data_IF_194420586999
#
_entry.id   IF_194420586999
#
_cell.length_a   1.000
_cell.length_b   1.000
_cell.length_c   1.000
_cell.angle_alpha   90.00
_cell.angle_beta   90.00
_cell.angle_gamma   90.00
#
_symmetry.space_group_name_H-M   'P 1'
#
loop_
_entity.id
_entity.type
_entity.pdbx_description
1 polymer ?
#
# COMPACT_ATOMS: atom_id res chain seq x y z
N UNK A 1 6.99 -27.21 10.08
CA UNK A 1 8.39 -26.93 8.94
C UNK A 1 7.53 -26.68 7.74
N UNK A 2 8.08 -25.25 7.38
CA UNK A 2 7.41 -24.88 5.55
C UNK A 2 8.32 -25.79 4.78
N UNK A 3 7.48 -26.27 4.27
CA UNK A 3 8.19 -26.97 2.63
C UNK A 3 8.60 -25.84 2.06
N UNK A 4 10.14 -25.98 1.71
CA UNK A 4 10.27 -25.55 0.28
C UNK A 4 9.41 -24.81 -0.63
N UNK A 5 8.59 -23.53 -0.25
CA UNK A 5 7.59 -23.37 -1.08
C UNK A 5 8.09 -22.24 -2.63
N UNK A 6 9.90 -22.85 -2.91
CA UNK A 6 10.37 -22.13 -4.11
C UNK A 6 9.78 -23.10 -5.20
N UNK A 7 9.22 -22.65 -6.11
CA UNK A 7 8.62 -23.07 -7.66
C UNK A 7 10.28 -23.57 -8.01
N UNK A 8 10.12 -24.88 -8.97
CA UNK A 8 11.66 -25.94 -9.63
C UNK A 8 12.25 -24.98 -10.38
N UNK A 9 11.15 -23.76 -11.21
CA UNK A 9 11.64 -23.07 -12.19
C UNK A 9 12.31 -21.77 -12.28
N UNK A 10 12.53 -21.62 -10.70
CA UNK A 10 12.86 -20.35 -10.24
C UNK A 10 14.22 -21.09 -9.41
N UNK A 11 15.43 -20.96 -10.63
CA UNK A 11 16.98 -21.16 -10.92
C UNK A 11 17.59 -20.57 -11.35
N UNK A 12 18.92 -20.74 -11.46
CA UNK A 12 20.20 -19.66 -11.84
C UNK A 12 20.34 -19.37 -13.09
N UNK A 13 19.36 -20.09 -14.04
CA UNK A 13 19.64 -19.84 -15.49
C UNK A 13 18.32 -18.59 -15.72
N UNK A 14 17.60 -18.93 -15.51
CA UNK A 14 16.29 -17.60 -14.96
C UNK A 14 17.34 -16.02 -14.97
N UNK A 15 17.87 -16.11 -14.12
CA UNK A 15 18.56 -15.20 -13.68
C UNK A 15 19.87 -14.26 -14.73
N UNK A 16 20.12 -15.61 -16.26
CA UNK A 16 21.58 -15.07 -16.45
C UNK A 16 21.36 -13.76 -16.93
N UNK A 17 19.68 -13.74 -17.62
CA UNK A 17 19.80 -12.57 -18.87
C UNK A 17 19.73 -11.11 -17.34
N UNK A 18 19.14 -11.06 -16.53
CA UNK A 18 18.95 -10.21 -15.09
C UNK A 18 20.48 -9.55 -15.02
N UNK A 19 21.52 -10.82 -14.68
CA UNK A 19 22.94 -10.87 -14.03
C UNK A 19 23.73 -9.81 -15.26
N UNK A 20 23.65 -10.55 -16.28
CA UNK A 20 24.57 -10.13 -17.60
C UNK A 20 23.90 -8.47 -17.77
N UNK A 21 22.94 -7.54 -17.30
CA UNK A 21 22.53 -6.79 -17.23
C UNK A 21 22.65 -5.96 -15.88
N UNK A 22 22.32 -6.52 -14.98
CA UNK A 22 22.60 -5.18 -14.14
C UNK A 22 23.93 -5.46 -13.24
N UNK A 23 24.83 -6.85 -13.66
CA UNK A 23 26.32 -6.78 -12.51
C UNK A 23 27.52 -6.53 -14.08
N UNK A 24 28.05 -5.83 -13.83
CA UNK A 24 29.43 -5.55 -14.75
C UNK A 24 30.51 -6.17 -14.71
N UNK A 25 31.04 -6.96 -15.77
CA UNK A 25 31.72 -8.23 -15.66
C UNK A 25 31.12 -9.32 -14.85
N UNK A 26 30.40 -9.55 -15.22
CA UNK A 26 29.73 -10.83 -14.99
C UNK A 26 30.02 -12.04 -16.06
N UNK A 27 30.39 -13.26 -15.50
CA UNK A 27 30.91 -14.15 -16.33
C UNK A 27 30.18 -15.52 -15.79
N UNK A 28 29.83 -15.90 -14.46
CA UNK A 28 28.98 -17.44 -14.26
C UNK A 28 28.66 -17.27 -12.96
N UNK A 29 27.47 -17.51 -12.69
CA UNK A 29 26.79 -17.76 -11.55
C UNK A 29 28.10 -19.24 -10.58
N UNK A 30 28.05 -18.68 -9.62
CA UNK A 30 29.43 -19.65 -8.63
C UNK A 30 27.52 -20.34 -7.43
N UNK A 31 26.53 -19.89 -6.84
CA UNK A 31 26.30 -20.38 -6.25
C UNK A 31 24.82 -19.54 -6.22
N UNK A 32 23.76 -20.36 -5.70
CA UNK A 32 22.25 -19.66 -6.11
C UNK A 32 21.17 -20.41 -4.71
N UNK A 33 20.80 -19.49 -4.14
CA UNK A 33 19.88 -19.74 -3.38
C UNK A 33 18.64 -18.90 -3.01
N UNK A 34 17.66 -19.89 -2.77
CA UNK A 34 16.64 -18.72 -3.04
C UNK A 34 15.90 -19.12 -1.90
N UNK A 35 14.88 -18.32 -0.72
CA UNK A 35 14.79 -18.70 0.65
C UNK A 35 13.33 -17.71 0.68
N UNK A 36 12.52 -18.02 1.71
CA UNK A 36 11.45 -17.07 1.74
C UNK A 36 12.03 -15.28 2.35
N UNK A 37 11.50 -14.45 1.21
CA UNK A 37 11.68 -13.16 1.55
C UNK A 37 11.30 -12.53 2.43
N UNK A 38 9.88 -12.88 3.14
CA UNK A 38 9.48 -11.52 4.22
C UNK A 38 9.13 -12.84 5.40
N UNK A 39 9.09 -12.26 6.80
CA UNK A 39 8.80 -13.25 7.56
C UNK A 39 6.81 -13.48 7.77
N UNK A 40 6.88 -13.58 8.93
CA UNK A 40 5.41 -14.53 9.36
C UNK A 40 4.39 -13.39 9.42
N UNK A 41 3.44 -12.94 8.71
CA UNK A 41 2.20 -11.97 9.00
C UNK A 41 3.20 -10.73 8.29
N UNK A 42 3.88 -10.28 7.30
CA UNK A 42 4.37 -9.35 6.79
C UNK A 42 3.67 -9.38 5.12
N UNK A 43 3.43 -10.54 4.63
CA UNK A 43 2.64 -10.67 3.22
C UNK A 43 1.61 -11.27 3.26
N UNK A 44 0.75 -11.03 2.71
CA UNK A 44 -0.24 -11.89 2.98
C UNK A 44 -1.32 -11.65 1.78
N UNK A 45 -0.92 -11.04 0.77
CA UNK A 45 -1.53 -11.24 -0.74
C UNK A 45 -0.59 -12.63 -1.83
N UNK A 46 1.36 -12.42 -1.81
CA UNK A 46 1.99 -12.75 -2.37
C UNK A 46 2.88 -14.07 -1.67
N UNK A 47 3.17 -15.00 -2.35
CA UNK A 47 4.45 -15.58 -1.77
C UNK A 47 5.74 -14.70 -2.46
N UNK A 48 6.64 -14.48 -1.79
CA UNK A 48 8.10 -13.54 -1.45
C UNK A 48 9.14 -14.36 -1.51
N UNK A 49 9.75 -14.40 -2.29
CA UNK A 49 10.99 -14.99 -2.37
C UNK A 49 12.07 -13.77 -2.13
N UNK A 50 13.23 -14.28 -1.60
CA UNK A 50 14.84 -13.54 -1.99
C UNK A 50 15.55 -14.47 -1.96
N UNK A 51 16.43 -13.92 -3.37
CA UNK A 51 16.69 -14.72 -4.31
C UNK A 51 18.35 -14.03 -3.65
N UNK A 52 19.71 -14.93 -3.37
CA UNK A 52 21.06 -14.26 -3.07
C UNK A 52 21.70 -15.67 -4.27
N UNK A 53 22.31 -14.68 -4.38
CA UNK A 53 23.44 -15.39 -6.11
C UNK A 53 24.96 -14.58 -5.55
N UNK A 54 26.06 -15.57 -6.00
CA UNK A 54 27.12 -15.87 -5.70
C UNK A 54 27.52 -15.37 -7.11
N UNK A 55 28.10 -14.82 -7.70
CA UNK A 55 28.48 -14.50 -9.31
C UNK A 55 30.47 -14.46 -9.43
N UNK A 56 30.14 -14.88 -10.12
CA UNK A 56 31.84 -14.86 -10.29
C UNK A 56 32.27 -13.24 -11.83
N UNK A 57 32.57 -12.25 -11.62
CA UNK A 57 33.20 -11.40 -12.59
C UNK A 57 34.36 -11.64 -12.79
N UNK A 58 34.63 -10.95 -14.01
CA UNK A 58 35.99 -11.47 -14.49
C UNK A 58 37.24 -10.83 -13.72
N UNK A 59 38.26 -11.13 -14.21
CA UNK A 59 39.80 -11.44 -13.11
C UNK A 59 39.20 -12.45 -12.31
N UNK A 60 38.26 -13.30 -12.20
CA UNK A 60 37.99 -14.17 -10.66
C UNK A 60 37.82 -13.80 -9.86
N UNK A 61 37.40 -12.23 -9.88
CA UNK A 61 36.56 -12.05 -8.48
C UNK A 61 35.04 -12.40 -8.24
N UNK A 62 34.92 -12.94 -6.96
CA UNK A 62 33.64 -12.84 -6.27
C UNK A 62 32.38 -11.42 -6.20
N UNK A 63 31.04 -11.47 -6.45
CA UNK A 63 30.26 -10.57 -5.58
C UNK A 63 28.94 -11.10 -5.66
N UNK A 64 28.57 -10.60 -4.20
CA UNK A 64 26.81 -11.13 -3.81
C UNK A 64 26.07 -10.53 -4.10
N UNK A 65 24.76 -10.43 -4.74
CA UNK A 65 23.37 -9.83 -5.42
C UNK A 65 21.96 -10.88 -4.95
N UNK A 66 21.69 -9.97 -4.80
CA UNK A 66 20.34 -10.03 -4.21
C UNK A 66 18.84 -9.38 -4.64
N UNK A 67 18.25 -10.50 -4.97
CA UNK A 67 16.45 -10.05 -5.80
C UNK A 67 15.38 -10.34 -5.00
N UNK A 68 14.68 -9.57 -5.03
CA UNK A 68 13.29 -10.08 -4.53
C UNK A 68 12.40 -11.06 -5.72
N UNK A 69 11.94 -11.43 -5.73
CA UNK A 69 10.69 -12.19 -6.88
C UNK A 69 9.35 -12.70 -6.07
N UNK A 70 7.87 -12.03 -6.37
CA UNK A 70 6.67 -12.09 -6.29
C UNK A 70 6.78 -13.00 -7.05
N UNK A 71 5.29 -14.21 -6.44
CA UNK A 71 4.73 -14.92 -7.06
C UNK A 71 3.25 -15.29 -6.50
N UNK A 72 2.23 -15.63 -7.39
CA UNK A 72 1.02 -15.47 -7.25
C UNK A 72 0.87 -16.79 -6.44
N UNK A 73 -0.18 -16.74 -4.85
CA UNK A 73 -0.83 -17.89 -4.10
C UNK A 73 -0.83 -18.80 -4.55
N UNK A 74 -1.05 -20.23 -4.50
CA UNK A 74 -1.28 -21.10 -5.37
C UNK A 74 -2.77 -21.52 -4.63
N UNK A 75 -3.35 -20.46 -3.83
CA UNK A 75 -4.60 -20.96 -3.07
C UNK A 75 -5.78 -20.61 -4.00
N UNK A 76 -6.97 -21.30 -4.24
CA UNK A 76 -8.00 -21.26 -5.16
C UNK A 76 -8.52 -20.22 -4.72
N UNK A 77 -9.05 -19.69 -3.70
CA UNK A 77 -9.72 -18.57 -3.11
C UNK A 77 -9.05 -17.34 -3.52
N UNK A 78 -7.72 -17.45 -3.16
CA UNK A 78 -6.51 -16.44 -4.04
C UNK A 78 -6.96 -16.25 -5.66
N UNK A 79 -6.34 -17.67 -6.38
CA UNK A 79 -7.04 -17.92 -7.75
C UNK A 79 -7.82 -16.63 -8.18
N UNK A 80 -9.29 -16.93 -7.35
CA UNK A 80 -10.46 -16.88 -7.86
C UNK A 80 -10.71 -15.33 -7.84
N UNK A 81 -10.40 -14.91 -6.33
CA UNK A 81 -9.56 -13.31 -5.99
C UNK A 81 -9.06 -12.41 -7.51
N UNK A 82 -7.84 -13.25 -8.12
CA UNK A 82 -7.01 -12.59 -8.99
C UNK A 82 -7.84 -12.60 -10.31
N UNK A 83 -8.76 -13.47 -10.54
CA UNK A 83 -9.44 -13.24 -11.74
C UNK A 83 -10.25 -12.38 -12.07
N UNK A 84 -10.55 -11.19 -11.37
CA UNK A 84 -11.52 -10.49 -11.95
C UNK A 84 -10.15 -8.67 -11.83
N UNK A 85 -9.19 -9.12 -11.01
CA UNK A 85 -7.91 -8.29 -10.90
C UNK A 85 -6.67 -8.62 -10.34
N UNK A 86 -6.05 -8.90 -11.99
CA UNK A 86 -4.73 -9.78 -11.95
C UNK A 86 -3.70 -8.24 -10.98
N UNK A 87 -3.04 -8.77 -10.18
CA UNK A 87 -2.70 -7.78 -9.43
C UNK A 87 -0.82 -7.83 -9.80
N UNK A 88 -0.87 -8.62 -10.66
CA UNK A 88 0.80 -8.83 -11.40
C UNK A 88 0.56 -8.09 -12.16
N UNK A 89 -0.42 -7.99 -13.38
CA UNK A 89 -0.30 -7.46 -14.83
C UNK A 89 -0.58 -5.75 -13.92
N UNK A 90 -0.99 -5.58 -13.72
CA UNK A 90 -0.90 -4.09 -12.62
C UNK A 90 0.80 -3.63 -11.82
N UNK A 91 0.82 -4.39 -11.52
CA UNK A 91 2.23 -4.11 -10.71
C UNK A 91 3.37 -4.31 -11.71
N UNK A 92 3.12 -4.98 -12.72
CA UNK A 92 4.73 -5.21 -13.66
C UNK A 92 4.27 -3.68 -14.59
N UNK A 93 2.65 -3.19 -15.10
CA UNK A 93 2.60 -1.80 -15.89
C UNK A 93 3.23 -0.96 -14.81
N UNK A 94 2.95 -1.07 -13.51
CA UNK A 94 3.60 0.10 -12.61
C UNK A 94 5.21 0.15 -12.87
N UNK A 95 5.94 -0.76 -12.23
CA UNK A 95 7.26 -0.86 -12.40
C UNK A 95 7.80 -0.53 -13.43
N UNK A 96 7.47 -1.67 -14.74
CA UNK A 96 7.91 -1.18 -16.36
C UNK A 96 7.92 -0.25 -16.60
N UNK A 97 6.62 0.76 -16.52
CA UNK A 97 5.89 1.99 -17.45
C UNK A 97 5.84 2.89 -16.91
N UNK A 98 4.91 2.87 -15.49
CA UNK A 98 4.62 4.38 -14.98
C UNK A 98 5.30 5.08 -14.12
N UNK A 99 5.72 4.03 -13.01
CA UNK A 99 7.13 4.33 -12.14
C UNK A 99 7.91 5.09 -13.32
N UNK A 100 8.64 4.77 -13.79
CA UNK A 100 9.99 5.08 -15.31
C UNK A 100 9.79 6.61 -15.54
N UNK A 101 8.05 6.80 -16.18
CA UNK A 101 7.73 7.74 -16.94
C UNK A 101 7.64 9.02 -15.61
N UNK A 102 7.28 8.68 -14.35
CA UNK A 102 7.01 9.67 -13.73
C UNK A 102 8.73 10.66 -13.07
N UNK A 103 9.13 9.30 -12.95
CA UNK A 103 10.74 9.50 -12.49
C UNK A 103 11.60 10.04 -13.86
N UNK A 104 11.26 10.22 -14.84
CA UNK A 104 11.27 10.70 -15.94
C UNK A 104 10.89 12.05 -15.99
N UNK A 105 9.64 12.42 -15.77
CA UNK A 105 9.30 13.64 -15.52
C UNK A 105 10.18 14.53 -14.71
N UNK A 106 10.61 14.34 -13.40
CA UNK A 106 11.69 15.01 -12.51
C UNK A 106 13.00 15.25 -13.35
N UNK A 107 13.58 14.36 -13.92
CA UNK A 107 15.20 13.98 -14.93
C UNK A 107 14.47 14.97 -15.50
N UNK A 108 13.66 15.31 -16.50
CA UNK A 108 13.73 16.30 -17.58
C UNK A 108 13.39 17.74 -16.96
N UNK A 109 13.53 18.12 -15.69
CA UNK A 109 13.84 19.14 -14.83
C UNK A 109 14.88 19.41 -14.23
N UNK A 110 16.04 18.28 -13.97
CA UNK A 110 16.95 18.14 -13.86
C UNK A 110 16.33 18.22 -12.15
N UNK A 111 15.62 17.58 -11.59
CA UNK A 111 15.36 16.53 -10.19
C UNK A 111 15.73 15.60 -10.37
N UNK A 112 16.28 14.85 -9.37
CA UNK A 112 16.56 13.33 -8.49
C UNK A 112 15.61 12.87 -8.04
N UNK A 113 14.44 12.00 -8.73
CA UNK A 113 13.60 11.55 -7.72
C UNK A 113 13.16 10.26 -8.07
N UNK A 114 13.70 8.98 -7.20
CA UNK A 114 13.46 7.60 -7.40
C UNK A 114 12.39 6.99 -6.37
N UNK A 115 11.49 6.47 -6.25
CA UNK A 115 10.50 6.10 -5.69
C UNK A 115 10.79 4.83 -5.18
N UNK A 116 11.66 3.72 -6.03
CA UNK A 116 11.42 2.57 -5.37
C UNK A 116 11.96 1.70 -6.11
N UNK A 117 11.85 0.29 -5.99
CA UNK A 117 12.90 -1.08 -6.17
C UNK A 117 13.00 -0.71 -7.86
N UNK A 118 13.99 -0.77 -8.45
CA UNK A 118 13.83 -1.28 -9.90
C UNK A 118 13.55 -2.91 -10.34
N UNK A 119 12.71 -2.91 -11.50
CA UNK A 119 12.31 -4.56 -11.81
C UNK A 119 13.03 -4.97 -12.97
N UNK A 120 13.02 -6.35 -13.14
CA UNK A 120 13.94 -6.51 -14.30
C UNK A 120 12.52 -8.18 -14.46
N UNK A 121 12.71 -8.31 -16.03
CA UNK A 121 12.20 -9.34 -16.60
C UNK A 121 13.02 -10.67 -16.61
N UNK A 122 12.10 -11.88 -16.72
CA UNK A 122 12.63 -13.03 -16.86
C UNK A 122 12.13 -13.38 -18.13
N UNK A 123 12.98 -14.26 -19.23
CA UNK A 123 12.53 -14.65 -20.65
C UNK A 123 12.03 -16.31 -20.12
N UNK A 124 11.11 -16.43 -20.61
CA UNK A 124 10.91 -18.30 -20.42
C UNK A 124 10.07 -18.30 -18.89
N UNK A 125 9.41 -17.15 -18.11
CA UNK A 125 8.67 -17.59 -16.61
C UNK A 125 7.36 -18.71 -17.11
N UNK A 126 6.98 -19.43 -16.25
CA UNK A 126 5.76 -20.10 -16.41
C UNK A 126 4.51 -19.63 -15.66
N UNK A 127 4.88 -18.77 -14.86
CA UNK A 127 3.60 -18.46 -13.98
C UNK A 127 3.91 -16.55 -14.05
N UNK A 128 2.44 -15.80 -13.84
CA UNK A 128 3.06 -14.60 -13.49
C UNK A 128 3.69 -14.26 -12.02
N UNK A 129 4.57 -13.21 -12.19
CA UNK A 129 5.73 -12.75 -11.23
C UNK A 129 5.97 -11.63 -11.19
N UNK A 130 6.48 -10.77 -10.03
CA UNK A 130 7.50 -9.62 -10.42
C UNK A 130 9.18 -9.85 -9.59
N UNK A 131 9.99 -9.43 -10.52
CA UNK A 131 11.62 -9.55 -9.94
C UNK A 131 11.62 -7.56 -9.43
N UNK A 132 12.21 -7.91 -8.40
CA UNK A 132 12.53 -6.53 -7.62
C UNK A 132 14.23 -6.45 -7.55
N UNK A 133 14.88 -5.16 -7.72
CA UNK A 133 15.82 -4.97 -6.68
C UNK A 133 15.90 -5.61 -5.24
N UNK A 134 16.79 -6.74 -4.55
CA UNK A 134 16.59 -6.28 -3.14
C UNK A 134 17.12 -5.37 -2.24
N UNK A 135 16.28 -4.27 -1.79
CA UNK A 135 16.28 -2.47 -1.61
C UNK A 135 17.65 -2.72 -0.03
N UNK A 136 17.01 -4.17 0.90
CA UNK A 136 17.72 -4.62 2.06
C UNK A 136 19.22 -4.51 1.81
N UNK A 137 19.71 -4.49 0.50
CA UNK A 137 21.64 -4.41 -0.12
C UNK A 137 22.06 -3.17 -0.25
N UNK A 138 20.81 -2.37 -0.06
CA UNK A 138 21.07 -0.47 0.06
C UNK A 138 20.79 -0.04 1.22
N UNK A 139 20.56 -0.69 2.11
CA UNK A 139 20.44 -0.51 3.28
C UNK A 139 18.95 0.57 4.11
N UNK A 140 18.17 0.06 2.77
CA UNK A 140 16.81 0.35 3.16
C UNK A 140 15.68 -0.98 4.03
N UNK A 141 15.07 -0.14 5.21
CA UNK A 141 14.20 -1.41 5.85
C UNK A 141 12.76 -1.25 6.41
N UNK A 142 12.02 -1.83 6.81
CA UNK A 142 10.84 -1.17 7.09
C UNK A 142 11.10 -0.81 8.71
N UNK A 143 9.80 0.65 9.28
CA UNK A 143 10.00 0.94 10.38
C UNK A 143 9.13 -0.43 11.09
N UNK A 144 9.22 -0.12 12.61
CA UNK A 144 8.04 -0.91 13.33
C UNK A 144 6.69 -0.59 12.85
N UNK A 145 5.75 -1.22 12.95
CA UNK A 145 4.57 -0.63 12.01
C UNK A 145 4.22 -0.99 13.40
N UNK A 146 4.38 -1.25 14.82
CA UNK A 146 3.43 -1.71 15.62
C UNK A 146 3.69 -0.50 16.24
N UNK A 147 4.70 0.20 16.12
CA UNK A 147 5.10 1.78 16.64
C UNK A 147 4.28 2.51 16.56
N UNK A 148 4.01 3.01 15.43
CA UNK A 148 3.77 3.73 14.15
C UNK A 148 5.00 4.54 13.97
N UNK A 149 4.34 5.41 13.19
CA UNK A 149 5.94 6.23 12.51
C UNK A 149 6.06 7.46 13.44
N UNK A 150 6.99 8.11 13.81
CA UNK A 150 6.74 9.66 14.46
C UNK A 150 7.30 10.39 13.10
N UNK A 151 6.97 12.06 13.87
CA UNK A 151 6.47 13.11 12.74
C UNK A 151 7.82 12.84 11.67
N UNK A 152 9.20 12.84 12.32
CA UNK A 152 10.30 12.67 10.90
C UNK A 152 10.81 11.72 9.96
N UNK A 153 9.23 10.48 10.26
CA UNK A 153 9.18 9.15 9.21
C UNK A 153 8.00 9.76 8.72
N UNK A 154 7.23 10.22 9.41
CA UNK A 154 5.45 10.82 8.46
C UNK A 154 6.11 11.65 7.50
N UNK A 155 6.43 13.10 7.81
CA UNK A 155 7.34 14.21 6.81
C UNK A 155 7.89 14.11 5.92
N UNK A 156 8.99 13.15 5.73
CA UNK A 156 9.55 12.11 4.75
C UNK A 156 8.64 11.09 3.93
N UNK A 157 7.41 10.39 4.61
CA UNK A 157 6.62 9.76 3.32
C UNK A 157 5.86 10.56 3.15
N UNK A 158 5.07 11.65 3.35
CA UNK A 158 4.33 12.83 2.74
C UNK A 158 5.01 13.39 2.22
N UNK A 159 6.32 13.72 1.98
CA UNK A 159 7.08 14.30 1.19
C UNK A 159 6.54 13.34 -0.22
N UNK A 160 7.41 12.08 0.03
CA UNK A 160 7.69 11.24 -1.01
C UNK A 160 6.24 10.97 -1.63
N UNK A 161 5.37 11.32 -1.08
CA UNK A 161 3.88 10.82 -1.27
C UNK A 161 3.15 11.82 -2.54
N UNK A 162 3.89 13.73 -1.90
CA UNK A 162 3.48 14.70 -2.71
C UNK A 162 4.09 14.37 -4.09
N UNK A 163 5.38 14.11 -3.96
CA UNK A 163 6.02 13.76 -5.37
C UNK A 163 5.39 12.99 -6.16
N UNK A 164 5.03 11.61 -6.03
CA UNK A 164 3.90 11.02 -6.52
C UNK A 164 3.12 11.24 -6.88
N UNK A 165 2.03 11.68 -6.52
CA UNK A 165 0.99 12.49 -6.38
C UNK A 165 1.07 14.07 -7.85
N UNK A 166 2.02 14.32 -7.71
CA UNK A 166 2.65 15.41 -8.40
C UNK A 166 2.97 14.95 -9.74
N UNK A 167 3.59 14.31 -9.69
CA UNK A 167 3.95 13.13 -11.42
C UNK A 167 3.25 12.76 -12.29
N UNK A 168 2.10 11.83 -10.83
CA UNK A 168 1.10 11.30 -11.61
C UNK A 168 0.07 12.42 -12.30
N UNK A 169 -0.18 13.43 -11.90
CA UNK A 169 -1.26 14.33 -12.24
C UNK A 169 -0.98 15.09 -13.47
N UNK A 170 0.94 15.38 -13.10
CA UNK A 170 1.62 16.13 -14.57
C UNK A 170 1.30 15.22 -15.55
N UNK A 171 1.32 13.70 -15.74
CA UNK A 171 1.59 12.81 -16.44
C UNK A 171 0.46 12.41 -17.09
N UNK A 172 -1.08 12.75 -16.56
CA UNK A 172 -2.24 12.70 -17.43
C UNK A 172 -2.39 14.11 -17.77
N UNK A 173 -2.05 15.24 -17.82
CA UNK A 173 -1.84 16.17 -18.04
C UNK A 173 -1.53 16.60 -19.27
N UNK A 174 -0.36 15.55 -19.01
CA UNK A 174 1.01 15.70 -20.58
C UNK A 174 0.01 14.29 -21.58
N UNK A 175 -0.23 13.22 -20.85
CA UNK A 175 -0.56 11.75 -21.74
C UNK A 175 -1.34 11.26 -22.10
N UNK A 176 -2.77 11.88 -21.20
CA UNK A 176 -3.95 11.88 -21.38
C UNK A 176 -4.16 10.68 -19.98
N UNK A 177 -5.65 9.92 -20.06
CA UNK A 177 -6.02 9.17 -18.80
C UNK A 177 -4.96 8.16 -18.92
N UNK A 178 -4.97 6.74 -17.70
CA UNK A 178 -4.57 5.78 -17.29
C UNK A 178 -5.11 4.99 -18.36
N UNK A 179 -4.41 3.71 -18.30
CA UNK A 179 -4.85 2.51 -18.49
C UNK A 179 -6.40 2.32 -17.55
N UNK A 180 -7.76 1.66 -18.26
CA UNK A 180 -8.75 1.39 -17.46
C UNK A 180 -8.28 0.42 -15.94
N UNK A 181 -7.19 -0.23 -16.27
CA UNK A 181 -7.03 -0.87 -15.16
C UNK A 181 -6.39 -0.09 -13.69
N UNK A 182 -5.81 0.96 -14.16
CA UNK A 182 -5.35 1.73 -12.93
C UNK A 182 -6.56 3.13 -12.58
N UNK A 183 -7.93 2.95 -13.14
CA UNK A 183 -8.98 3.64 -12.63
C UNK A 183 -9.97 3.33 -11.75
N UNK A 184 -10.31 1.95 -11.76
CA UNK A 184 -11.07 1.08 -10.69
C UNK A 184 -10.94 0.42 -9.85
N UNK A 185 -9.25 0.41 -9.53
CA UNK A 185 -8.77 -0.45 -8.97
C UNK A 185 -9.56 -1.86 -8.43
N UNK A 186 -9.59 -2.14 -7.21
CA UNK A 186 -10.79 -3.29 -6.78
C UNK A 186 -12.19 -3.09 -6.60
N UNK A 187 -12.33 -1.43 -6.99
CA UNK A 187 -14.08 -1.47 -6.76
C UNK A 187 -14.69 -1.68 -8.15
N UNK A 188 -14.34 -2.72 -8.77
CA UNK A 188 -14.95 -3.44 -10.36
C UNK A 188 -16.43 -3.64 -9.78
N UNK A 189 -17.40 -3.63 -10.33
CA UNK A 189 -18.89 -4.20 -10.15
C UNK A 189 -19.08 -5.42 -10.37
N UNK A 190 -18.49 -5.97 -10.81
CA UNK A 190 -17.86 -7.59 -11.01
C UNK A 190 -16.97 -8.26 -9.82
N UNK A 191 -16.27 -7.63 -8.69
CA UNK A 191 -16.28 -7.82 -7.63
C UNK A 191 -16.82 -7.27 -6.51
N UNK A 192 -17.90 -6.94 -6.28
CA UNK A 192 -18.73 -6.20 -5.40
C UNK A 192 -19.54 -7.39 -4.73
N UNK A 193 -20.01 -7.95 -4.88
CA UNK A 193 -20.35 -9.43 -4.28
C UNK A 193 -19.25 -9.87 -3.13
N UNK A 194 -17.74 -9.97 -3.78
CA UNK A 194 -16.88 -10.46 -2.48
C UNK A 194 -16.43 -9.26 -1.76
N UNK A 195 -16.42 -7.85 -2.27
CA UNK A 195 -15.81 -7.13 -1.46
C UNK A 195 -17.68 -6.64 -0.19
N UNK A 196 -18.52 -6.82 -0.76
CA UNK A 196 -19.57 -6.94 0.17
C UNK A 196 -19.64 -8.16 1.30
N UNK A 197 -19.30 -9.36 1.11
CA UNK A 197 -19.25 -10.02 2.10
C UNK A 197 -18.08 -9.96 3.02
N UNK A 198 -16.76 -9.71 2.19
CA UNK A 198 -15.38 -9.11 3.20
C UNK A 198 -15.84 -8.40 4.15
N UNK A 199 -16.67 -7.04 3.47
CA UNK A 199 -16.80 -5.74 4.72
C UNK A 199 -17.50 -6.32 5.64
N UNK A 200 -18.76 -6.55 4.97
CA UNK A 200 -19.81 -7.30 5.90
C UNK A 200 -19.37 -8.29 7.36
N UNK A 201 -18.64 -8.97 7.06
CA UNK A 201 -17.37 -10.16 7.97
C UNK A 201 -16.74 -9.45 8.68
N UNK A 202 -16.09 -8.21 8.04
CA UNK A 202 -15.15 -7.23 8.83
C UNK A 202 -16.15 -6.47 9.60
N UNK A 203 -16.80 -6.03 9.22
CA UNK A 203 -17.71 -4.84 10.25
C UNK A 203 -19.02 -5.94 11.37
N UNK A 204 -19.22 -6.81 11.31
CA UNK A 204 -19.69 -7.78 11.85
C UNK A 204 -19.12 -8.13 12.99
N UNK A 205 -17.98 -8.43 12.28
CA UNK A 205 -17.00 -8.95 13.85
C UNK A 205 -16.22 -7.41 14.47
N UNK A 206 -16.27 -6.73 14.09
CA UNK A 206 -16.09 -5.24 14.26
C UNK A 206 -16.60 -5.04 15.52
N UNK A 207 -18.48 -4.59 15.32
CA UNK A 207 -19.47 -4.69 15.60
C UNK A 207 -19.23 -5.26 16.99
N UNK A 208 -19.26 -6.59 17.08
CA UNK A 208 -19.07 -7.66 18.54
C UNK A 208 -18.23 -6.97 19.12
N UNK A 209 -17.18 -7.08 19.00
CA UNK A 209 -16.35 -5.88 19.48
C UNK A 209 -16.22 -5.31 20.58
N UNK A 210 -17.19 -4.08 19.85
CA UNK A 210 -17.03 -2.89 19.89
C UNK A 210 -17.99 -2.17 21.02
N UNK A 211 -18.77 -3.05 21.50
CA UNK A 211 -19.63 -3.15 22.52
C UNK A 211 -18.86 -3.03 24.24
N UNK A 212 -17.70 -3.13 23.59
CA UNK A 212 -16.30 -3.75 24.70
C UNK A 212 -15.56 -1.99 25.25
N UNK A 213 -15.96 -1.68 23.97
CA UNK A 213 -14.84 -0.60 24.09
C UNK A 213 -15.10 0.98 24.56
N UNK A 214 -14.66 1.54 25.41
CA UNK A 214 -15.03 2.80 26.27
C UNK A 214 -15.36 4.02 25.53
N UNK A 215 -16.42 4.48 25.67
CA UNK A 215 -17.17 5.57 24.61
C UNK A 215 -17.77 4.90 23.80
N UNK A 216 -18.20 3.93 23.68
CA UNK A 216 -18.47 3.29 22.51
C UNK A 216 -20.49 3.64 22.17
N UNK A 217 -20.56 4.17 23.18
CA UNK A 217 -22.41 4.60 23.31
C UNK A 217 -22.53 5.57 21.98
N UNK A 218 -21.35 6.56 22.17
CA UNK A 218 -21.36 7.76 21.15
C UNK A 218 -21.16 7.66 19.85
N UNK A 219 -20.69 6.47 19.40
CA UNK A 219 -21.05 6.00 17.72
C UNK A 219 -21.59 4.96 17.52
N UNK A 220 -21.74 3.88 18.43
CA UNK A 220 -22.29 2.69 17.88
C UNK A 220 -23.76 2.37 17.26
N UNK A 221 -24.20 3.46 17.14
CA UNK A 221 -25.71 3.19 16.53
C UNK A 221 -25.18 4.24 14.78
N UNK A 222 -24.41 5.15 15.16
CA UNK A 222 -24.27 5.89 13.54
C UNK A 222 -23.15 4.48 12.88
N UNK A 223 -22.42 3.98 13.54
CA UNK A 223 -21.53 2.98 13.12
C UNK A 223 -22.66 1.68 12.51
N UNK A 224 -23.27 1.41 13.33
CA UNK A 224 -25.06 0.55 12.27
C UNK A 224 -25.81 1.14 11.25
N UNK A 225 -25.74 2.05 11.55
CA UNK A 225 -26.22 2.83 10.37
C UNK A 225 -25.71 3.02 8.96
N UNK A 226 -24.44 3.03 9.24
CA UNK A 226 -23.44 3.05 7.85
C UNK A 226 -23.44 1.45 7.60
N UNK A 227 -22.89 0.90 8.29
CA UNK A 227 -22.52 -0.30 7.44
C UNK A 227 -23.44 -0.77 6.36
N UNK A 228 -24.78 -1.09 6.42
CA UNK A 228 -25.72 -1.19 5.10
C UNK A 228 -25.21 -0.51 3.91
N UNK A 229 -24.00 0.68 4.21
CA UNK A 229 -24.07 1.44 2.95
C UNK A 229 -22.77 1.28 2.72
N UNK A 230 -21.70 1.23 3.27
CA UNK A 230 -20.40 0.89 3.57
C UNK A 230 -20.10 0.69 2.11
N UNK A 231 -20.44 -0.51 1.61
CA UNK A 231 -19.68 -0.95 0.05
C UNK A 231 -20.29 0.31 -1.04
N UNK A 232 -21.72 0.43 -0.56
CA UNK A 232 -21.85 1.48 -1.85
C UNK A 232 -21.19 3.01 -1.57
N UNK A 233 -20.91 3.26 -0.94
CA UNK A 233 -19.86 4.58 -0.67
C UNK A 233 -18.34 4.76 -0.82
N UNK A 234 -18.21 3.36 -0.68
CA UNK A 234 -16.51 2.78 -1.37
C UNK A 234 -16.51 2.51 -2.94
N UNK A 235 -17.25 2.19 -3.13
CA UNK A 235 -17.84 2.03 -4.58
C UNK A 235 -18.26 3.47 -5.40
N UNK A 236 -18.86 4.39 -5.04
CA UNK A 236 -19.12 5.72 -4.89
C UNK A 236 -17.38 6.36 -4.71
N UNK A 237 -16.96 6.37 -4.33
CA UNK A 237 -15.25 7.08 -3.98
C UNK A 237 -14.47 6.48 -5.29
N UNK A 238 -14.56 4.88 -5.65
CA UNK A 238 -13.94 4.49 -6.65
C UNK A 238 -13.95 5.57 -7.56
N UNK A 239 -15.43 5.84 -8.23
CA UNK A 239 -15.58 6.49 -9.06
C UNK A 239 -14.55 7.99 -9.20
N UNK A 240 -14.33 8.32 -10.43
CA UNK A 240 -12.85 9.67 -10.58
C UNK A 240 -14.06 10.84 -10.70
N UNK A 241 -13.94 11.66 -9.63
CA UNK A 241 -14.90 12.97 -9.35
C UNK A 241 -13.93 14.10 -9.87
N UNK A 242 -13.90 14.74 -11.14
CA UNK A 242 -13.26 15.98 -11.91
C UNK A 242 -13.13 16.88 -11.13
N UNK A 243 -14.25 17.22 -10.31
CA UNK A 243 -14.16 18.68 -9.43
C UNK A 243 -13.21 18.35 -8.55
N UNK A 244 -12.39 17.43 -8.00
CA UNK A 244 -11.22 17.04 -6.89
C UNK A 244 -9.95 16.72 -7.53
N UNK A 245 -8.72 17.10 -7.20
CA UNK A 245 -7.92 17.06 -7.06
C UNK A 245 -7.51 15.31 -7.49
N UNK A 246 -7.75 15.13 -8.89
CA UNK A 246 -7.12 13.90 -8.74
C UNK A 246 -5.78 13.26 -9.04
N UNK A 247 -5.13 11.95 -8.90
CA UNK A 247 -3.71 11.49 -8.67
C UNK A 247 -3.44 10.69 -8.46
N UNK A 248 -2.67 9.58 -9.49
CA UNK A 248 -2.68 8.58 -9.58
C UNK A 248 -1.95 7.56 -7.93
N UNK A 249 -3.05 6.95 -6.95
CA UNK A 249 -2.65 6.55 -5.54
C UNK A 249 -2.13 5.28 -6.11
N UNK A 250 -1.15 5.17 -4.65
CA UNK A 250 -0.47 3.93 -4.49
C UNK A 250 -1.41 2.80 -3.73
N UNK A 251 -2.50 3.02 -3.35
CA UNK A 251 -4.03 2.50 -3.02
C UNK A 251 -3.75 1.69 -2.19
N UNK A 252 -2.55 0.85 -1.57
CA UNK A 252 -2.51 0.34 -0.59
C UNK A 252 -1.29 0.89 0.19
N UNK A 253 -1.66 1.93 0.62
CA UNK A 253 -0.35 3.25 1.06
C UNK A 253 -0.13 2.96 2.52
N UNK A 254 0.44 2.36 3.22
CA UNK A 254 0.75 1.60 4.97
C UNK A 254 2.08 2.01 5.07
N UNK A 255 2.74 1.66 6.17
CA UNK A 255 4.09 1.81 6.36
C UNK A 255 4.85 0.82 6.12
N UNK A 256 4.32 -0.38 5.83
CA UNK A 256 5.08 -1.98 5.69
C UNK A 256 5.30 -1.69 4.34
N UNK A 257 4.75 -0.85 3.76
CA UNK A 257 4.72 -0.50 1.63
C UNK A 257 5.68 0.60 1.51
N UNK A 258 6.39 0.65 2.95
CA UNK A 258 7.45 1.93 2.81
C UNK A 258 8.74 1.80 3.57
N UNK A 259 9.89 1.85 2.69
CA UNK A 259 10.90 1.32 3.41
C UNK A 259 12.21 2.54 3.24
N UNK A 260 12.59 2.68 4.58
CA UNK A 260 13.97 3.72 4.65
C UNK A 260 14.59 3.28 4.63
N UNK A 261 15.80 4.58 4.31
CA UNK A 261 17.38 4.56 4.28
C UNK A 261 17.73 5.54 5.36
N UNK A 262 18.66 5.23 6.43
CA UNK A 262 19.31 6.10 7.26
C UNK A 262 20.26 6.19 6.83
N UNK A 263 20.59 7.32 7.53
CA UNK A 263 22.00 7.91 7.84
C UNK A 263 23.40 7.43 8.63
N UNK A 264 23.98 7.84 9.43
CA UNK A 264 25.31 7.32 10.24
C UNK A 264 25.05 7.90 11.29
N UNK A 265 24.04 8.70 11.72
CA UNK A 265 23.73 9.04 12.57
C UNK A 265 21.91 8.75 12.63
N UNK A 266 21.30 7.83 12.05
CA UNK A 266 20.14 7.23 12.64
C UNK A 266 18.69 8.33 12.26
N UNK A 267 18.94 9.38 11.34
CA UNK A 267 17.88 10.31 10.76
C UNK A 267 17.39 9.86 9.28
N UNK A 268 16.31 9.96 8.91
CA UNK A 268 15.73 9.26 7.40
C UNK A 268 16.38 10.28 6.86
N UNK A 269 17.44 9.35 5.80
CA UNK A 269 17.90 10.18 4.56
C UNK A 269 17.28 10.03 3.32
N UNK A 270 16.15 8.32 2.91
CA UNK A 270 15.59 8.04 1.60
C UNK A 270 14.05 7.23 1.98
N UNK A 271 13.62 7.46 1.20
CA UNK A 271 12.12 7.02 1.30
C UNK A 271 11.97 6.03 -0.10
N UNK A 272 11.30 4.88 0.08
CA UNK A 272 11.48 4.23 -1.21
C UNK A 272 9.97 3.15 -0.70
N UNK A 273 9.03 3.49 -1.73
CA UNK A 273 7.34 2.72 -1.83
C UNK A 273 7.54 1.21 -2.30
N UNK A 274 6.75 0.23 -2.27
CA UNK A 274 6.92 -0.71 -2.46
C UNK A 274 5.54 -1.32 -2.60
N UNK A 275 5.13 -2.53 -3.42
CA UNK A 275 4.17 -2.84 -3.45
C UNK A 275 3.66 -2.12 -4.34
N UNK A 276 3.35 -1.78 -5.54
CA UNK A 276 2.57 -1.50 -6.60
C UNK A 276 1.34 -2.09 -6.90
N UNK A 277 0.44 -2.86 -6.31
CA UNK A 277 -0.55 -3.81 -6.91
C UNK A 277 -1.98 -3.10 -6.30
N UNK A 278 -1.95 -2.31 -5.79
CA UNK A 278 -3.78 -1.68 -5.88
C UNK A 278 -3.44 -0.06 -6.12
N UNK A 279 -3.04 0.42 -7.08
CA UNK A 279 -2.59 1.67 -7.75
C UNK A 279 -4.30 2.31 -8.25
N UNK A 280 -4.62 3.33 -7.70
CA UNK A 280 -5.95 3.93 -8.11
C UNK A 280 -5.70 5.47 -8.47
N UNK A 281 -6.08 5.59 -9.55
CA UNK A 281 -6.34 7.08 -9.85
C UNK A 281 -7.55 7.75 -9.72
N UNK A 282 -7.57 9.01 -8.95
CA UNK A 282 -9.05 9.35 -7.82
C UNK A 282 -8.54 10.07 -7.02
N UNK A 283 -8.97 10.60 -6.16
CA UNK A 283 -8.81 11.66 -5.33
C UNK A 283 -7.89 10.75 -4.05
N UNK A 284 -6.72 12.20 -4.24
CA UNK A 284 -5.58 11.97 -3.32
C UNK A 284 -5.98 12.16 -1.33
N UNK A 285 -7.22 11.83 -1.61
CA UNK A 285 -8.06 11.57 0.13
C UNK A 285 -7.65 10.37 0.65
N UNK A 286 -7.60 9.32 -0.49
CA UNK A 286 -7.23 7.82 -0.21
C UNK A 286 -5.95 7.31 0.31
N UNK A 287 -5.05 7.45 -0.34
CA UNK A 287 -3.74 7.71 0.60
C UNK A 287 -3.54 8.53 1.65
N UNK A 288 -3.73 9.57 1.87
CA UNK A 288 -3.93 10.11 3.33
C UNK A 288 -4.88 10.18 3.99
N UNK A 289 -5.70 9.29 3.44
CA UNK A 289 -6.83 8.90 5.19
C UNK A 289 -5.72 7.32 5.07
N UNK A 290 -5.69 6.39 4.19
CA UNK A 290 -5.16 5.04 4.40
C UNK A 290 -3.95 5.36 5.02
N UNK A 291 -2.93 5.93 5.33
CA UNK A 291 -1.43 6.42 5.48
C UNK A 291 -1.06 6.84 7.13
N UNK A 292 -2.25 8.04 7.21
CA UNK A 292 -2.25 8.86 8.76
C UNK A 292 -2.88 8.05 9.30
N UNK A 293 -4.34 7.56 8.74
CA UNK A 293 -4.92 6.92 9.96
C UNK A 293 -4.20 5.34 10.21
N UNK A 294 -3.77 4.26 9.78
CA UNK A 294 -3.44 3.30 10.02
C UNK A 294 -1.97 3.36 10.38
N UNK A 295 -1.16 4.20 10.27
CA UNK A 295 0.38 4.57 10.29
C UNK A 295 1.18 5.33 10.95
N UNK A 296 0.99 6.01 11.47
CA UNK A 296 1.20 7.30 12.59
C UNK A 296 0.81 6.74 13.53
N UNK A 297 2.08 6.91 14.57
CA UNK A 297 2.41 7.33 16.18
C UNK A 297 0.73 8.03 17.06
N UNK A 298 0.10 7.23 17.82
CA UNK A 298 -1.12 7.32 18.66
C UNK A 298 -1.34 8.65 18.73
N UNK A 299 -0.26 9.45 19.37
CA UNK A 299 0.00 10.74 20.01
C UNK A 299 -0.38 11.88 18.84
N UNK A 300 0.27 11.09 17.59
CA UNK A 300 0.31 12.27 16.10
C UNK A 300 -0.75 12.24 15.63
N UNK A 301 -1.34 11.13 15.60
CA UNK A 301 -2.92 10.53 14.96
C UNK A 301 -3.77 11.41 14.63
N UNK A 302 -3.85 12.08 15.43
CA UNK A 302 -5.29 13.14 16.20
C UNK A 302 -4.96 14.59 15.86
N UNK A 303 -3.51 14.55 16.95
CA UNK A 303 -3.17 15.71 17.44
C UNK A 303 -2.56 16.78 16.17
N UNK A 304 -2.14 15.97 15.47
CA UNK A 304 -1.03 16.47 14.30
C UNK A 304 -2.05 16.15 13.06
N UNK A 305 -3.26 15.61 12.86
CA UNK A 305 -3.44 15.33 11.32
C UNK A 305 -3.67 16.55 10.14
N UNK A 306 -3.79 17.76 10.76
CA UNK A 306 -4.19 18.77 9.90
C UNK A 306 -3.10 19.76 9.57
N UNK A 307 -1.74 19.14 10.30
CA UNK A 307 -0.30 19.69 10.52
C UNK A 307 0.66 18.97 9.34
N UNK A 308 0.24 17.48 9.28
CA UNK A 308 0.41 16.45 8.26
C UNK A 308 -0.25 17.08 6.86
N UNK A 309 -1.62 16.89 7.01
CA UNK A 309 -2.50 17.55 5.18
C UNK A 309 -1.76 18.66 5.17
N UNK A 310 -1.05 20.06 5.88
CA UNK A 310 -0.94 20.97 5.54
C UNK A 310 0.86 20.49 4.75
N UNK A 311 1.25 20.05 5.71
CA UNK A 311 2.58 19.70 5.14
C UNK A 311 2.93 18.90 3.79
N UNK A 312 2.18 17.93 3.87
CA UNK A 312 1.78 17.48 2.56
C UNK A 312 1.67 18.49 1.22
N UNK A 313 0.25 18.79 1.51
CA UNK A 313 -0.27 19.95 0.65
C UNK A 313 1.09 20.98 0.16
N UNK A 314 1.77 21.61 0.97
CA UNK A 314 3.16 22.25 0.52
C UNK A 314 3.93 22.15 -0.04
N UNK A 315 4.18 20.82 -0.17
CA UNK A 315 5.16 19.87 -0.73
C UNK A 315 4.37 19.66 -2.47
N UNK A 316 3.17 19.11 -1.90
CA UNK A 316 2.45 18.59 -3.83
C UNK A 316 2.71 20.46 -4.39
N UNK A 317 2.09 21.29 -3.80
CA UNK A 317 2.35 22.51 -4.59
C UNK A 317 3.64 23.06 -5.07
N UNK A 318 4.60 22.89 -4.34
CA UNK A 318 6.06 23.21 -5.25
C UNK A 318 6.51 21.58 -5.78
N UNK A 319 5.73 20.72 -6.07
CA UNK A 319 6.48 19.32 -6.91
C UNK A 319 5.50 19.66 -8.16
N UNK A 320 4.18 20.29 -8.23
CA UNK A 320 3.12 20.62 -9.10
C UNK A 320 4.15 21.75 -10.22
N UNK A 321 4.35 23.02 -9.00
CA UNK A 321 5.27 23.69 -9.94
C UNK A 321 6.25 23.55 -10.33
N UNK A 322 7.40 22.58 -9.79
CA UNK A 322 8.77 22.08 -10.35
C UNK A 322 8.47 21.17 -11.47
N UNK A 323 7.22 20.86 -11.60
CA UNK A 323 6.98 20.16 -12.70
C UNK A 323 6.25 20.67 -13.95
N UNK A 324 5.61 22.06 -13.81
CA UNK A 324 5.02 22.90 -14.62
C UNK A 324 3.58 22.25 -15.06
N UNK A 325 2.92 21.51 -13.88
CA UNK A 325 1.72 21.19 -13.93
C UNK A 325 0.66 22.57 -14.66
N UNK A 326 -0.27 21.97 -15.82
CA UNK A 326 -0.69 23.13 -16.38
C UNK A 326 -2.46 23.54 -16.07
N UNK A 327 -2.74 22.69 -15.09
CA UNK A 327 -4.12 22.77 -14.33
C UNK A 327 -4.10 23.51 -13.11
N UNK A 328 -5.59 24.09 -12.76
CA UNK A 328 -5.13 24.49 -11.56
C UNK A 328 -5.10 23.76 -10.05
N UNK A 329 -3.88 24.54 -9.42
CA UNK A 329 -3.47 24.32 -8.28
C UNK A 329 -4.35 23.69 -7.17
N UNK A 330 -4.59 22.61 -6.26
CA UNK A 330 -5.40 22.19 -5.38
C UNK A 330 -4.89 23.14 -4.17
N UNK A 331 -6.21 23.82 -3.80
CA UNK A 331 -6.12 24.73 -2.62
C UNK A 331 -6.30 23.71 -1.42
N UNK A 332 -5.31 24.23 -0.53
CA UNK A 332 -6.12 23.19 1.00
C UNK A 332 -7.08 23.33 1.86
N UNK A 333 -8.48 24.14 1.42
CA UNK A 333 -8.95 24.25 1.70
C UNK A 333 -9.93 23.08 0.75
N UNK A 334 -10.10 22.47 -0.30
CA UNK A 334 -10.38 21.42 -1.33
C UNK A 334 -9.80 20.44 -0.76
N UNK A 335 -8.52 20.04 -0.57
CA UNK A 335 -7.90 19.00 0.00
C UNK A 335 -8.60 18.45 1.74
N UNK A 336 -8.89 19.46 2.47
CA UNK A 336 -9.68 19.26 3.61
C UNK A 336 -11.36 18.40 3.07
N UNK A 337 -12.10 19.61 2.40
CA UNK A 337 -13.35 18.48 1.89
C UNK A 337 -13.58 17.91 1.26
N UNK A 338 -12.53 16.93 0.56
CA UNK A 338 -12.24 15.90 0.10
C UNK A 338 -12.21 15.15 1.44
N UNK A 339 -10.93 15.23 2.47
CA UNK A 339 -10.86 13.87 2.85
C UNK A 339 -12.49 14.38 4.04
N UNK A 340 -12.90 14.98 4.28
CA UNK A 340 -14.18 15.03 4.78
C UNK A 340 -15.05 14.52 4.15
N UNK A 341 -15.21 14.59 2.72
CA UNK A 341 -16.21 14.12 1.91
C UNK A 341 -16.54 12.41 1.90
N UNK A 342 -14.74 12.11 1.88
CA UNK A 342 -14.33 10.52 2.00
C UNK A 342 -14.45 10.17 2.96
N UNK A 343 -15.05 10.43 4.33
CA UNK A 343 -14.63 10.12 5.90
C UNK A 343 -14.87 8.37 6.00
N UNK A 344 -15.98 7.95 5.02
CA UNK A 344 -16.19 6.54 5.55
C UNK A 344 -14.83 5.57 4.96
N UNK A 345 -14.28 5.99 3.98
CA UNK A 345 -13.07 5.02 3.77
C UNK A 345 -12.20 5.66 4.87
N UNK A 346 -11.80 6.64 5.52
CA UNK A 346 -11.30 6.31 7.04
C UNK A 346 -11.62 5.78 8.01
N UNK A 347 -13.20 5.83 7.76
CA UNK A 347 -13.66 4.59 8.91
C UNK A 347 -13.76 3.06 8.44
N UNK A 348 -13.40 2.79 7.29
CA UNK A 348 -12.88 1.49 6.73
C UNK A 348 -11.57 1.05 6.66
N UNK A 349 -10.41 1.81 6.78
CA UNK A 349 -9.09 2.02 7.12
C UNK A 349 -9.24 1.46 8.95
N UNK A 350 -9.49 2.58 9.68
CA UNK A 350 -9.83 2.12 10.75
C UNK A 350 -10.06 0.86 11.31
N UNK A 351 -11.22 0.43 10.65
CA UNK A 351 -11.73 -0.67 11.28
C UNK A 351 -10.83 -1.93 10.28
N UNK A 352 -10.50 -1.74 9.35
CA UNK A 352 -9.67 -3.15 8.81
C UNK A 352 -8.36 -2.51 8.95
N UNK A 353 -7.65 -2.29 8.13
CA UNK A 353 -6.02 -2.06 7.99
C UNK A 353 -5.34 -1.86 9.37
N UNK A 354 -5.27 -0.58 10.28
CA UNK A 354 -4.96 -0.26 11.21
C UNK A 354 -5.38 -1.33 12.30
N UNK A 355 -6.61 -2.75 12.44
CA UNK A 355 -6.77 -3.45 13.18
C UNK A 355 -5.48 -4.59 12.88
N UNK A 356 -5.16 -4.63 11.50
CA UNK A 356 -4.23 -5.65 11.02
C UNK A 356 -2.56 -5.16 11.22
N UNK A 357 -2.25 -3.40 10.89
CA UNK A 357 -1.13 -2.80 11.07
C UNK A 357 -0.96 -2.57 12.69
N UNK A 358 -1.87 -2.61 13.65
CA UNK A 358 -1.41 -3.01 14.98
C UNK A 358 -1.13 -4.65 15.83
N UNK A 359 -1.21 -5.63 14.71
CA UNK A 359 -1.82 -6.61 15.49
C UNK A 359 -0.12 -7.41 15.16
N UNK A 360 0.31 -8.32 16.86
CA UNK A 360 1.20 -8.82 16.88
C UNK A 360 1.62 -9.16 15.63
N UNK A 361 2.85 -10.10 15.46
CA UNK A 361 3.32 -11.12 14.60
C UNK A 361 2.65 -11.96 15.23
N UNK A 362 2.59 -13.34 14.64
CA UNK A 362 2.16 -14.71 14.44
C UNK A 362 1.99 -15.29 13.72
N UNK A 363 2.80 -16.85 13.51
CA UNK A 363 2.32 -17.58 12.34
C UNK A 363 0.62 -17.83 11.74
N UNK A 364 0.03 -17.75 12.72
CA UNK A 364 -1.40 -17.33 12.53
C UNK A 364 -1.90 -15.98 11.38
N UNK A 365 -1.14 -15.17 10.81
CA UNK A 365 -1.26 -14.40 10.63
C UNK A 365 -1.46 -14.43 8.93
N UNK A 366 -1.96 -15.05 8.47
CA UNK A 366 -1.97 -16.21 6.86
C UNK A 366 -3.10 -15.25 6.71
N UNK A 367 -3.46 -15.46 4.95
CA UNK A 367 -4.00 -14.90 4.22
C UNK A 367 -5.37 -15.49 4.38
N UNK A 368 -5.49 -16.90 4.94
CA UNK A 368 -6.41 -18.12 4.95
C UNK A 368 -6.74 -17.52 6.12
N UNK A 369 -5.97 -17.29 7.39
CA UNK A 369 -6.67 -17.00 8.52
C UNK A 369 -7.23 -15.51 8.58
N UNK A 370 -7.03 -14.24 7.97
CA UNK A 370 -7.86 -13.43 7.27
C UNK A 370 -9.18 -13.28 6.53
N UNK A 371 -9.26 -13.74 5.95
CA UNK A 371 -10.29 -14.45 4.94
C UNK A 371 -11.22 -15.59 5.26
N UNK A 372 -11.29 -16.92 5.85
CA UNK A 372 -11.60 -17.67 5.84
C UNK A 372 -12.68 -17.75 7.16
N UNK A 373 -13.35 -18.89 7.08
CA UNK A 373 -14.61 -18.98 8.34
C UNK A 373 -14.44 -20.49 9.13
N UNK A 374 -12.76 -21.19 9.26
CA UNK A 374 -12.75 -21.75 10.17
C UNK A 374 -12.60 -21.12 11.45
N UNK A 375 -13.09 -21.95 12.65
CA UNK A 375 -12.89 -21.16 14.12
C UNK A 375 -11.55 -20.77 14.21
N UNK A 376 -10.51 -21.34 13.95
CA UNK A 376 -9.21 -20.18 14.18
C UNK A 376 -9.39 -19.56 13.25
N UNK A 377 -9.72 -19.16 12.00
CA UNK A 377 -9.60 -17.90 11.24
C UNK A 377 -10.87 -16.49 11.61
N UNK A 378 -11.90 -17.03 12.64
CA UNK A 378 -12.57 -16.23 13.37
C UNK A 378 -11.89 -16.43 14.40
N UNK A 379 -12.00 -17.40 15.62
CA UNK A 379 -10.50 -16.52 16.24
C UNK A 379 -9.41 -15.70 15.92
N UNK A 380 -8.93 -15.65 14.87
CA UNK A 380 -7.82 -14.69 14.54
C UNK A 380 -8.51 -13.26 14.33
N UNK A 381 -8.90 -13.66 13.83
CA UNK A 381 -10.39 -12.10 13.13
C UNK A 381 -10.71 -10.78 14.13
N UNK A 382 -10.89 -12.03 15.17
CA UNK A 382 -11.71 -11.22 16.75
C UNK A 382 -10.54 -10.62 17.23
N UNK A 383 -9.24 -11.23 17.33
CA UNK A 383 -8.22 -11.02 17.58
C UNK A 383 -7.13 -9.33 17.29
N UNK A 384 -7.47 -9.25 16.06
CA UNK A 384 -7.59 -7.69 15.57
C UNK A 384 -8.19 -6.46 16.82
N UNK A 385 -9.47 -6.88 16.98
CA UNK A 385 -10.21 -5.76 17.70
C UNK A 385 -10.14 -5.95 19.03
N UNK A 386 -9.73 -7.32 20.04
CA UNK A 386 -9.59 -7.21 20.97
C UNK A 386 -8.05 -6.83 21.59
N UNK A 387 -7.20 -6.73 20.24
CA UNK A 387 -5.82 -6.47 20.93
C UNK A 387 -5.80 -4.71 21.86
N UNK A 388 -4.86 -5.17 22.77
CA UNK A 388 -5.24 -3.67 23.22
C UNK A 388 -4.43 -2.66 23.12
N UNK A 389 -3.48 -2.98 21.90
CA UNK A 389 -2.91 -1.98 21.49
C UNK A 389 -4.23 -1.16 20.11
N UNK A 390 -4.31 -1.89 19.36
CA UNK A 390 -5.33 -1.67 18.39
C UNK A 390 -6.66 -0.77 19.48
N UNK A 391 -6.82 -1.26 20.66
CA UNK A 391 -7.84 -0.59 21.38
C UNK A 391 -7.87 0.88 21.80
N UNK A 392 -6.75 1.44 22.04
CA UNK A 392 -5.73 2.64 22.74
C UNK A 392 -6.24 3.66 21.43
N UNK A 393 -6.25 2.78 19.68
CA UNK A 393 -5.73 3.94 19.22
C UNK A 393 -7.62 3.72 18.33
N UNK A 394 -8.03 3.33 18.07
CA UNK A 394 -9.66 3.14 17.94
C UNK A 394 -10.83 4.03 18.66
N UNK A 395 -10.51 3.62 20.56
CA UNK A 395 -11.14 4.70 21.26
C UNK A 395 -10.33 6.04 20.87
N UNK A 396 -10.00 6.51 20.79
CA UNK A 396 -9.31 7.88 20.34
C UNK A 396 -9.97 8.70 19.05
N UNK A 397 -9.71 7.58 17.86
CA UNK A 397 -10.00 7.60 16.49
C UNK A 397 -11.71 7.73 16.05
N UNK A 398 -12.32 6.70 17.13
CA UNK A 398 -13.79 6.91 16.63
C UNK A 398 -14.37 8.00 17.00
N UNK A 399 -14.51 8.81 18.21
CA UNK A 399 -14.77 10.04 18.60
C UNK A 399 -14.85 10.77 17.07
N UNK A 400 -13.53 10.95 16.99
CA UNK A 400 -13.11 12.13 15.82
C UNK A 400 -13.16 12.09 14.99
N UNK A 401 -13.48 10.40 14.31
CA UNK A 401 -14.49 10.34 12.88
C UNK A 401 -15.77 11.27 12.73
N UNK A 402 -16.57 10.29 13.97
CA UNK A 402 -18.04 10.76 14.36
C UNK A 402 -17.80 12.43 14.48
N UNK A 403 -17.03 13.44 14.95
CA UNK A 403 -17.47 14.64 14.40
C UNK A 403 -16.83 15.49 13.38
N UNK A 404 -16.38 14.44 12.67
CA UNK A 404 -15.93 14.99 11.05
C UNK A 404 -17.35 14.60 9.89
N UNK A 405 -18.20 14.39 10.86
CA UNK A 405 -19.54 13.35 10.00
C UNK A 405 -18.71 12.19 9.36
N UNK A 406 -17.96 11.41 9.73
CA UNK A 406 -17.74 10.66 8.71
C UNK A 406 -18.35 9.16 9.00
N UNK A 407 -19.18 9.15 9.84
CA UNK A 407 -20.09 8.33 10.04
C UNK A 407 -21.74 8.67 9.69
N UNK A 408 -21.75 10.20 9.05
CA UNK A 408 -23.05 10.38 8.55
C UNK A 408 -23.39 9.50 7.39
N UNK A 409 -24.52 9.06 7.23
CA UNK A 409 -25.16 8.57 5.85
C UNK A 409 -25.74 9.15 4.92
N UNK A 410 -25.03 9.41 3.78
CA UNK A 410 -25.68 10.36 2.49
C UNK A 410 -27.00 10.50 3.08
N UNK A 411 -27.26 11.33 2.54
CA UNK A 411 -29.33 11.52 2.76
C UNK A 411 -29.51 10.78 1.55
N UNK A 412 -30.88 10.18 1.45
CA UNK A 412 -31.31 9.00 0.70
C UNK A 412 -31.70 10.17 -0.76
N UNK A 413 -31.29 9.85 -1.47
CA UNK A 413 -31.21 10.91 -2.93
C UNK A 413 -32.93 10.49 -3.13
N UNK A 414 -33.87 11.33 -2.32
CA UNK A 414 -35.34 11.75 -3.30
C UNK A 414 -35.14 11.91 -4.57
N UNK A 415 -35.60 10.29 -5.17
CA UNK A 415 -36.15 10.23 -6.47
C UNK A 415 -36.99 11.30 -6.80
#
# INVERSE_FOLDING_TARGET
MAANNVPEWINAELFEDVLKSTVPGYTKVKTFKADAGSAAGENYATIMLRVNIEVELEEGKSKDVSYMVKLPHQLELYKEMMKQNNIFDVERLMYCEVVPEMEALYKDVGVDVIFGARSYDFKGAKSDYVVLEDLGQKGFKNANRMEGLDQAHVERVLKKLAQWHAASAVRVATKGAYPELLNLGVFKEEGRAMVTEMLNGMMSRFLKVCVTFDGHEEYIEEIKKIIPVAVDEMFKMAKINTQEFNALNHGDFWSNNVMFQYDAFGKVKEVYLVDYQLPKYGTVAQDLLYFLLSSTKLEDKISKFDYYIKFYHDNLIEHLKVLKYTRPLPTLRSIHSSLLKHGIFGFSIVTGVMSAVLLDPSENASFENFVGDSESGEAFQMQLYTNPRYRKHIQVIMPWLLNRGALETSAPTSS
#
